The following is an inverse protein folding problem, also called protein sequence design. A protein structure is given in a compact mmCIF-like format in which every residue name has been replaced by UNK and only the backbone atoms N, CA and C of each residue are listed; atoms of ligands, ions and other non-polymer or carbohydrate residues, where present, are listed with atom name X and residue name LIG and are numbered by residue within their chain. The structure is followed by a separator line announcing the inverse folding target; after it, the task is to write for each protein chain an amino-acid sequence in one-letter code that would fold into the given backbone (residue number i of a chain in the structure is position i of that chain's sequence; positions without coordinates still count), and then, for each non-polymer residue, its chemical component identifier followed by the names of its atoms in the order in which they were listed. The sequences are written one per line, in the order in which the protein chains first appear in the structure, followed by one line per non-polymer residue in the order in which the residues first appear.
data_IF_775379663539
#
_entry.id   IF_775379663539
#
_cell.length_a   1.000
_cell.length_b   1.000
_cell.length_c   1.000
_cell.angle_alpha   90.00
_cell.angle_beta   90.00
_cell.angle_gamma   90.00
#
_symmetry.space_group_name_H-M   'P 1'
#
loop_
_entity.id
_entity.type
_entity.pdbx_description
1 polymer ?
#
# COMPACT_ATOMS: atom_id res chain seq x y z
N UNK A 1 -6.46 10.97 -27.07
CA UNK A 1 -7.49 9.90 -26.53
C UNK A 1 -6.59 10.18 -25.16
N UNK A 2 -7.30 11.08 -23.93
CA UNK A 2 -7.09 10.72 -22.94
C UNK A 2 -7.11 9.37 -22.17
N UNK A 3 -6.40 8.51 -21.43
CA UNK A 3 -5.73 7.71 -21.04
C UNK A 3 -6.65 7.36 -19.85
N UNK A 4 -7.46 6.82 -19.97
CA UNK A 4 -8.25 6.99 -18.20
C UNK A 4 -7.50 6.14 -17.96
N UNK A 5 -6.84 6.41 -16.73
CA UNK A 5 -5.96 5.82 -15.82
C UNK A 5 -7.35 5.66 -14.76
N UNK A 6 -7.53 4.12 -14.77
CA UNK A 6 -8.48 3.41 -13.99
C UNK A 6 -7.27 3.41 -12.61
N UNK A 7 -7.51 4.72 -11.74
CA UNK A 7 -7.40 4.49 -10.21
C UNK A 7 -8.76 3.63 -9.50
N UNK A 8 -7.87 2.78 -9.23
CA UNK A 8 -8.73 1.66 -8.25
C UNK A 8 -7.98 2.19 -6.79
N UNK A 9 -9.45 2.27 -5.70
CA UNK A 9 -9.19 1.86 -4.44
C UNK A 9 -9.26 0.60 -3.86
N UNK A 10 -8.13 0.20 -3.45
CA UNK A 10 -8.01 -1.34 -2.58
C UNK A 10 -7.83 -0.85 -0.89
N UNK A 11 -8.41 -1.55 -0.70
CA UNK A 11 -8.59 -1.41 1.21
C UNK A 11 -8.37 -3.35 1.66
N UNK A 12 -7.48 -3.48 2.50
CA UNK A 12 -7.35 -4.33 3.87
C UNK A 12 -7.54 -4.13 5.00
N UNK A 13 -7.37 -4.91 5.85
CA UNK A 13 -7.82 -5.07 7.19
C UNK A 13 -6.60 -5.12 7.64
N UNK A 14 -5.62 -4.29 8.53
CA UNK A 14 -4.71 -4.06 9.42
C UNK A 14 -4.26 -5.68 9.74
N UNK A 15 -5.39 -5.89 10.43
CA UNK A 15 -5.42 -7.57 11.48
C UNK A 15 -4.79 -8.83 10.34
N UNK A 16 -5.21 -8.57 8.89
CA UNK A 16 -5.72 -10.25 7.92
C UNK A 16 -4.02 -9.92 7.22
N UNK A 17 -3.73 -8.42 7.54
CA UNK A 17 -2.99 -7.70 5.73
C UNK A 17 -1.41 -8.14 6.37
N UNK A 18 -1.14 -9.20 5.32
CA UNK A 18 0.47 -9.07 5.20
C UNK A 18 1.70 -8.62 4.58
N UNK A 19 2.22 -7.75 4.97
CA UNK A 19 3.25 -6.42 4.54
C UNK A 19 4.35 -6.47 5.07
N UNK A 20 5.33 -6.42 4.03
CA UNK A 20 6.76 -6.13 4.68
C UNK A 20 7.38 -4.38 4.46
N UNK A 21 7.26 -4.04 5.42
CA UNK A 21 7.82 -2.45 5.28
C UNK A 21 9.33 -2.12 4.65
N UNK A 22 9.41 -2.14 3.54
CA UNK A 22 10.38 -1.59 2.42
C UNK A 22 11.25 -0.41 3.54
N UNK A 23 10.54 0.43 3.21
CA UNK A 23 11.10 1.77 4.35
C UNK A 23 10.08 2.59 5.08
N UNK A 24 10.43 3.10 6.48
CA UNK A 24 10.01 3.32 7.20
C UNK A 24 10.76 5.27 7.73
N UNK A 25 10.09 5.95 7.87
CA UNK A 25 10.34 7.08 8.41
C UNK A 25 9.90 7.41 9.60
N UNK A 26 10.90 7.88 10.72
CA UNK A 26 10.16 7.92 12.42
C UNK A 26 9.20 6.88 12.86
N UNK A 27 9.77 5.58 12.82
CA UNK A 27 9.71 4.68 13.33
C UNK A 27 7.97 4.33 12.64
N UNK A 28 7.49 4.88 11.53
CA UNK A 28 6.23 4.57 10.80
C UNK A 28 7.09 3.95 9.41
N UNK A 29 5.38 3.30 8.61
CA UNK A 29 6.21 2.42 7.67
C UNK A 29 5.81 3.48 6.60
N UNK A 30 6.77 4.00 6.13
CA UNK A 30 6.10 4.99 4.79
C UNK A 30 6.36 4.27 3.45
N UNK A 31 6.79 2.86 3.20
CA UNK A 31 6.36 2.06 1.86
C UNK A 31 6.46 0.83 2.26
N UNK A 32 5.44 -0.34 1.57
CA UNK A 32 4.81 -1.39 2.06
C UNK A 32 5.29 -2.02 0.77
N UNK A 33 5.59 -3.33 1.20
CA UNK A 33 5.40 -4.11 0.14
C UNK A 33 4.77 -5.50 0.37
N UNK A 34 3.88 -5.71 -0.25
CA UNK A 34 2.74 -6.65 -0.17
C UNK A 34 2.77 -7.43 -1.22
N UNK A 35 2.02 -8.82 -1.63
CA UNK A 35 2.03 -9.62 -2.64
C UNK A 35 0.20 -9.11 -3.48
N UNK A 36 0.63 -8.70 -4.45
CA UNK A 36 -0.95 -8.78 -5.57
C UNK A 36 -1.33 -9.11 -6.77
N UNK A 37 -2.68 -9.22 -7.00
CA UNK A 37 -2.85 -10.03 -8.07
C UNK A 37 -2.28 -8.78 -9.08
N UNK A 38 -1.35 -8.59 -10.26
CA UNK A 38 -0.72 -7.82 -11.15
C UNK A 38 -1.72 -7.78 -12.64
N UNK A 39 -2.81 -8.85 -12.96
CA UNK A 39 -3.80 -8.84 -13.67
C UNK A 39 -4.90 -8.07 -12.90
N UNK A 40 -5.44 -7.83 -12.08
CA UNK A 40 -6.52 -6.79 -11.36
C UNK A 40 -6.25 -5.71 -10.66
N UNK A 41 -4.68 -5.70 -10.86
CA UNK A 41 -3.82 -3.81 -10.24
C UNK A 41 -2.80 -3.52 -10.84
N UNK A 42 -3.24 -2.50 -11.03
CA UNK A 42 -1.93 -1.52 -11.89
C UNK A 42 -1.30 -0.66 -10.95
N UNK A 43 -0.01 -0.04 -10.97
CA UNK A 43 1.13 1.16 -10.73
C UNK A 43 0.00 2.21 -10.88
N UNK A 44 -0.18 3.14 -9.77
CA UNK A 44 -1.16 4.34 -9.92
C UNK A 44 -2.51 3.82 -8.59
N UNK A 45 -2.92 2.86 -8.52
CA UNK A 45 -3.80 2.19 -7.45
C UNK A 45 -4.17 2.89 -6.53
N UNK A 46 -5.16 3.45 -5.75
CA UNK A 46 -4.58 3.38 -3.87
C UNK A 46 -4.43 2.51 -3.39
N UNK A 47 -4.47 2.46 -2.10
CA UNK A 47 -4.03 0.78 -0.90
C UNK A 47 -4.43 1.67 0.39
N UNK A 48 -5.81 1.31 0.61
CA UNK A 48 -6.07 2.26 2.47
C UNK A 48 -6.07 0.71 3.38
N UNK A 49 -5.24 0.53 3.84
CA UNK A 49 -5.08 0.06 4.96
C UNK A 49 -6.17 0.09 6.35
N UNK A 50 -6.80 -0.17 6.59
CA UNK A 50 -7.51 0.08 7.88
C UNK A 50 -7.67 -0.91 8.61
N UNK A 51 -7.59 -0.46 10.17
CA UNK A 51 -7.45 -0.92 11.60
C UNK A 51 -9.01 -0.32 12.07
N UNK A 52 -10.06 -1.50 12.15
CA UNK A 52 -11.13 -1.44 12.62
C UNK A 52 -11.96 -0.61 11.71
N UNK A 53 -12.19 0.49 12.14
CA UNK A 53 -12.95 2.07 11.82
C UNK A 53 -12.07 3.42 11.08
N UNK A 54 -10.51 2.89 11.51
CA UNK A 54 -9.18 4.05 11.39
C UNK A 54 -8.54 3.94 10.05
N UNK A 55 -8.33 4.61 9.23
CA UNK A 55 -7.19 4.52 8.46
C UNK A 55 -5.95 4.17 9.36
N UNK A 56 -4.81 3.52 8.96
CA UNK A 56 -3.56 2.80 9.24
C UNK A 56 -2.84 3.36 7.93
N UNK A 57 -3.41 3.25 6.93
CA UNK A 57 -2.43 3.47 6.03
C UNK A 57 -3.14 3.91 4.40
N UNK A 58 -2.74 5.01 4.31
CA UNK A 58 -3.17 5.82 2.75
C UNK A 58 -1.91 5.62 1.71
N UNK A 59 -1.64 4.85 0.81
CA UNK A 59 -0.85 5.32 -0.06
C UNK A 59 -0.89 4.78 -1.70
N UNK A 60 -0.17 5.39 -2.22
CA UNK A 60 -0.48 4.76 -4.05
C UNK A 60 0.60 4.13 -4.48
N UNK A 61 0.24 2.80 -5.29
CA UNK A 61 0.87 1.82 -5.34
C UNK A 61 2.22 2.63 -6.93
N UNK A 62 3.00 2.60 -6.49
CA UNK A 62 4.16 3.22 -7.23
C UNK A 62 5.01 2.00 -8.10
N UNK A 63 4.73 1.22 -7.91
CA UNK A 63 5.37 -0.04 -8.79
C UNK A 63 4.60 -1.12 -8.18
N UNK A 64 4.93 -2.29 -9.74
CA UNK A 64 4.56 -3.39 -9.24
C UNK A 64 5.57 -4.56 -9.77
N UNK A 65 6.58 -5.20 -8.86
CA UNK A 65 7.54 -6.05 -9.67
C UNK A 65 7.21 -7.30 -9.07
N UNK A 66 7.40 -8.35 -9.29
CA UNK A 66 7.69 -9.78 -8.72
C UNK A 66 6.30 -10.34 -8.48
N UNK A 67 5.60 -10.06 -8.90
CA UNK A 67 3.64 -9.75 -8.38
C UNK A 67 3.85 -9.53 -6.79
N UNK A 68 4.41 -8.53 -6.05
CA UNK A 68 4.47 -7.60 -5.00
C UNK A 68 4.09 -6.20 -5.43
N UNK A 69 3.08 -5.50 -4.88
CA UNK A 69 2.81 -4.68 -5.17
C UNK A 69 4.06 -3.63 -3.81
N UNK A 70 4.18 -2.16 -4.43
CA UNK A 70 4.90 -1.09 -3.40
C UNK A 70 4.08 -0.05 -3.58
N UNK A 71 3.32 0.17 -2.79
CA UNK A 71 2.49 1.25 -1.90
C UNK A 71 3.57 1.93 -0.88
N UNK A 72 3.19 3.59 -1.41
CA UNK A 72 4.03 4.45 -1.00
C UNK A 72 2.64 5.75 -0.17
N UNK A 73 3.00 5.63 1.18
CA UNK A 73 2.31 6.90 1.88
C UNK A 73 3.16 8.12 2.23
N UNK A 74 2.62 9.08 1.36
CA UNK A 74 2.75 10.31 1.48
C UNK A 74 2.93 11.08 2.78
N UNK A 75 1.91 10.98 3.92
CA UNK A 75 1.75 11.55 4.98
C UNK A 75 2.29 10.96 6.17
N UNK A 76 3.01 9.41 5.78
CA UNK A 76 3.21 8.83 6.75
C UNK A 76 2.07 7.86 7.53
N UNK A 77 2.73 6.85 7.60
CA UNK A 77 1.74 5.90 7.56
C UNK A 77 1.39 5.74 9.39
N UNK A 78 0.37 5.21 9.81
CA UNK A 78 0.10 4.71 11.34
C UNK A 78 0.62 3.21 11.57
N UNK A 79 1.29 2.82 10.43
CA UNK A 79 1.48 0.87 10.51
C UNK A 79 2.91 0.93 10.76
N UNK A 80 2.80 0.04 11.95
CA UNK A 80 4.12 0.11 13.00
C UNK A 80 5.43 -0.41 11.35
N UNK A 81 6.77 -0.20 11.45
CA UNK A 81 7.79 -0.71 10.96
C UNK A 81 7.70 -1.64 11.51
N UNK A 82 7.08 -2.73 10.81
CA UNK A 82 7.64 -4.50 10.83
C UNK A 82 8.90 -4.69 9.85
N UNK A 83 9.89 -4.17 10.68
CA UNK A 83 11.28 -4.41 10.76
C UNK A 83 11.13 -5.83 11.53
N UNK A 84 11.52 -7.08 10.35
CA UNK A 84 11.60 -8.82 10.83
C UNK A 84 13.22 -8.66 11.02
#
# INVERSE_FOLDING_TARGET
MPEVAFCQTISFNADTFEYETVNHENGNATMIKFEIDYTRYSPGDVVVVLSADDVVFHGIIGKIEDGCAYAYDPKGSLLAATVQ
#
